data_IF_118609939464
#
_entry.id   IF_118609939464
#
_cell.length_a   1.000
_cell.length_b   1.000
_cell.length_c   1.000
_cell.angle_alpha   90.00
_cell.angle_beta   90.00
_cell.angle_gamma   90.00
#
_symmetry.space_group_name_H-M   'P 1'
#
loop_
_entity.id
_entity.type
_entity.pdbx_description
1 polymer ?
#
# COMPACT_ATOMS: atom_id res chain seq x y z
N UNK A 1 -10.99 -17.68 14.01
CA UNK A 1 -11.21 -17.21 12.74
C UNK A 1 -11.91 -16.68 11.48
N UNK A 2 -11.76 -16.15 10.56
CA UNK A 2 -12.78 -14.87 10.64
C UNK A 2 -13.73 -16.49 9.29
N UNK A 3 -14.92 -15.51 10.20
CA UNK A 3 -16.12 -16.22 9.00
C UNK A 3 -15.91 -16.07 7.52
N UNK A 4 -15.73 -17.34 6.94
CA UNK A 4 -15.70 -17.58 5.38
C UNK A 4 -16.16 -16.22 4.45
N UNK A 5 -17.42 -15.83 4.87
CA UNK A 5 -18.60 -15.22 4.53
C UNK A 5 -17.58 -13.67 3.89
N UNK A 6 -16.90 -13.47 5.48
CA UNK A 6 -16.07 -12.15 5.85
C UNK A 6 -15.40 -11.58 4.56
N UNK A 7 -14.48 -12.86 4.21
CA UNK A 7 -13.46 -13.05 3.48
C UNK A 7 -13.87 -12.73 1.83
N UNK A 8 -14.82 -13.76 1.91
CA UNK A 8 -15.54 -13.17 -0.01
C UNK A 8 -16.10 -11.66 -0.26
N UNK A 9 -16.76 -10.83 1.05
CA UNK A 9 -17.27 -9.70 0.77
C UNK A 9 -16.11 -9.01 0.44
N UNK A 10 -14.99 -9.05 1.17
CA UNK A 10 -13.91 -7.91 1.17
C UNK A 10 -13.06 -8.47 0.00
N UNK A 11 -13.36 -9.45 -0.22
CA UNK A 11 -12.49 -9.96 -1.93
C UNK A 11 -13.20 -9.46 -3.23
N UNK A 12 -14.60 -9.24 -2.94
CA UNK A 12 -15.70 -8.73 -4.07
C UNK A 12 -15.30 -7.17 -4.09
N UNK A 13 -15.14 -6.87 -2.71
CA UNK A 13 -14.80 -4.97 -2.76
C UNK A 13 -13.28 -4.95 -3.29
N UNK A 14 -12.61 -5.67 -2.85
CA UNK A 14 -11.10 -5.50 -3.82
C UNK A 14 -10.94 -5.63 -5.11
N UNK A 15 -12.03 -6.75 -5.55
CA UNK A 15 -11.96 -7.06 -6.94
C UNK A 15 -13.05 -5.84 -7.59
N UNK A 16 -13.79 -4.91 -7.03
CA UNK A 16 -14.15 -3.77 -7.57
C UNK A 16 -13.05 -2.78 -7.92
N UNK A 17 -12.70 -2.64 -6.87
CA UNK A 17 -11.44 -1.63 -7.01
C UNK A 17 -10.29 -1.81 -8.19
N UNK A 18 -10.15 -3.25 -7.72
CA UNK A 18 -9.07 -3.66 -9.09
C UNK A 18 -9.05 -3.18 -10.46
N UNK A 19 -10.21 -3.14 -11.07
CA UNK A 19 -10.56 -2.50 -12.31
C UNK A 19 -11.46 -1.22 -12.15
N UNK A 20 -12.30 -1.01 -11.65
CA UNK A 20 -13.03 0.26 -11.96
C UNK A 20 -12.07 1.58 -11.56
N UNK A 21 -12.04 2.50 -11.97
CA UNK A 21 -11.31 3.97 -11.67
C UNK A 21 -12.32 4.34 -10.53
N UNK A 22 -11.06 4.97 -9.82
CA UNK A 22 -11.78 6.08 -8.53
C UNK A 22 -12.51 7.20 -8.48
N UNK A 23 -13.76 7.10 -8.12
CA UNK A 23 -14.81 7.91 -8.36
C UNK A 23 -14.14 9.35 -8.07
N UNK A 24 -13.38 9.68 -7.07
CA UNK A 24 -13.27 10.68 -6.65
C UNK A 24 -12.35 11.60 -7.36
N UNK A 25 -11.77 11.22 -8.63
CA UNK A 25 -10.54 11.72 -8.89
C UNK A 25 -10.77 12.42 -10.14
N UNK A 26 -10.95 13.76 -10.61
CA UNK A 26 -11.25 14.55 -11.69
C UNK A 26 -12.46 14.01 -12.10
N UNK A 27 -12.99 13.28 -13.00
CA UNK A 27 -14.64 13.09 -13.66
C UNK A 27 -14.92 11.64 -13.15
N UNK A 28 -14.26 10.88 -12.78
CA UNK A 28 -14.30 9.64 -11.95
C UNK A 28 -14.41 8.53 -12.58
N UNK A 29 -13.83 8.71 -13.62
CA UNK A 29 -13.25 8.03 -14.98
C UNK A 29 -12.11 7.70 -15.85
N UNK A 30 -11.53 7.88 -14.89
CA UNK A 30 -9.71 7.97 -15.60
C UNK A 30 -9.62 6.54 -14.86
N UNK A 31 -9.42 5.61 -15.74
CA UNK A 31 -8.92 4.54 -15.27
C UNK A 31 -7.18 4.13 -14.93
N UNK A 32 -6.40 5.30 -14.94
CA UNK A 32 -5.11 5.19 -13.97
C UNK A 32 -5.42 4.99 -12.48
N UNK A 33 -6.82 5.08 -12.17
CA UNK A 33 -6.77 5.22 -10.80
C UNK A 33 -7.42 4.02 -10.28
N UNK A 34 -7.30 2.44 -11.09
CA UNK A 34 -7.77 1.55 -10.05
C UNK A 34 -6.66 0.63 -9.77
N UNK A 35 -6.47 0.16 -8.77
CA UNK A 35 -5.51 -0.63 -8.53
C UNK A 35 -4.45 -1.34 -9.17
N UNK A 36 -5.21 -2.41 -9.88
CA UNK A 36 -4.29 -2.77 -10.86
C UNK A 36 -3.63 -1.16 -12.06
N UNK A 37 -4.05 -0.33 -12.34
CA UNK A 37 -3.51 0.80 -12.97
C UNK A 37 -2.56 1.33 -12.12
N UNK A 38 -2.29 1.40 -10.87
CA UNK A 38 -1.30 2.04 -9.94
C UNK A 38 -0.46 1.03 -9.94
N UNK A 39 -0.75 -0.45 -9.84
CA UNK A 39 0.45 -1.35 -9.43
C UNK A 39 1.36 -1.16 -11.22
N UNK A 40 0.78 -1.02 -12.01
CA UNK A 40 1.53 -0.91 -13.73
C UNK A 40 1.99 0.43 -13.58
N UNK A 41 1.57 1.44 -12.95
CA UNK A 41 2.79 2.76 -13.10
C UNK A 41 3.64 2.82 -12.10
N UNK A 42 3.47 1.98 -11.26
CA UNK A 42 4.49 2.34 -9.98
C UNK A 42 5.42 1.01 -10.30
N UNK A 43 5.12 -0.01 -9.93
CA UNK A 43 6.25 -1.31 -10.09
C UNK A 43 6.37 -1.75 -11.61
N UNK A 44 5.30 -1.49 -12.09
CA UNK A 44 5.91 -1.77 -13.73
C UNK A 44 6.87 -0.35 -14.15
N UNK A 45 6.44 0.49 -13.98
CA UNK A 45 7.84 2.27 -13.83
C UNK A 45 9.10 1.36 -13.41
N UNK A 46 9.38 0.60 -12.21
CA UNK A 46 10.66 0.32 -11.44
C UNK A 46 11.10 -0.78 -12.74
N UNK A 47 10.30 -1.65 -13.18
CA UNK A 47 10.95 -2.80 -14.17
C UNK A 47 11.07 -2.12 -14.99
N UNK A 48 10.81 -1.29 -15.53
CA UNK A 48 10.83 -0.32 -16.81
C UNK A 48 12.31 0.15 -16.58
N UNK A 49 12.89 0.74 -15.71
CA UNK A 49 13.69 1.65 -15.50
C UNK A 49 14.96 0.83 -15.09
N UNK A 50 14.76 -0.29 -14.60
CA UNK A 50 15.69 -1.62 -14.12
C UNK A 50 16.03 -2.35 -15.44
N UNK A 51 15.05 -2.43 -16.47
CA UNK A 51 15.65 -2.67 -17.70
C UNK A 51 16.48 -2.15 -18.63
N UNK A 52 16.26 -0.73 -17.91
CA UNK A 52 17.13 0.47 -19.00
C UNK A 52 18.16 1.14 -18.08
N UNK A 53 18.94 0.57 -17.29
CA UNK A 53 19.60 1.16 -15.78
C UNK A 53 20.17 1.43 -15.60
N UNK A 54 18.27 2.10 -15.16
CA UNK A 54 17.77 3.23 -14.20
C UNK A 54 17.80 4.88 -15.01
N UNK A 55 18.22 4.75 -15.99
CA UNK A 55 18.08 5.87 -16.76
C UNK A 55 16.76 6.16 -16.73
N UNK A 56 16.18 7.58 -17.07
CA UNK A 56 14.87 8.14 -17.15
C UNK A 56 14.90 9.13 -18.01
N UNK A 57 16.25 9.29 -19.08
CA UNK A 57 16.26 10.79 -19.87
C UNK A 57 15.79 12.03 -19.40
N UNK A 58 16.42 12.74 -18.01
CA UNK A 58 16.01 14.07 -17.22
C UNK A 58 14.59 13.61 -16.84
N UNK A 59 14.20 12.70 -16.37
CA UNK A 59 12.54 12.96 -16.33
C UNK A 59 12.68 12.37 -14.53
N UNK A 60 11.47 12.44 -13.94
CA UNK A 60 11.44 11.42 -12.53
C UNK A 60 11.01 10.05 -12.98
N UNK A 61 11.62 8.78 -12.71
CA UNK A 61 11.37 7.93 -12.23
C UNK A 61 9.93 7.24 -12.28
N UNK A 62 9.37 8.12 -11.34
CA UNK A 62 7.87 8.03 -10.84
C UNK A 62 7.10 9.41 -10.91
N UNK A 63 6.30 10.02 -11.78
CA UNK A 63 5.88 11.23 -11.95
C UNK A 63 4.88 11.76 -10.98
N UNK A 64 4.89 12.85 -10.79
CA UNK A 64 4.04 13.59 -9.88
C UNK A 64 2.53 13.64 -10.03
N UNK A 65 2.73 13.16 -11.14
CA UNK A 65 0.39 12.73 -11.10
C UNK A 65 0.72 11.36 -10.92
N UNK A 66 1.25 10.63 -11.06
CA UNK A 66 1.41 9.47 -9.93
C UNK A 66 0.90 9.31 -9.01
N UNK A 67 1.83 10.10 -8.12
CA UNK A 67 2.16 10.44 -6.78
C UNK A 67 0.49 11.45 -6.41
N UNK A 68 -0.05 12.36 -7.22
CA UNK A 68 -1.33 13.31 -6.95
C UNK A 68 -2.05 12.15 -6.99
N UNK A 69 -2.64 10.59 -7.79
CA UNK A 69 -3.43 10.01 -8.41
C UNK A 69 -3.42 8.90 -6.80
N UNK A 70 -2.30 8.39 -6.45
CA UNK A 70 -2.29 7.42 -5.61
C UNK A 70 -2.91 8.25 -4.35
N UNK A 71 -2.34 9.32 -3.89
CA UNK A 71 -2.79 10.16 -3.09
C UNK A 71 -4.43 10.37 -2.64
N UNK A 72 -4.92 10.46 -3.72
CA UNK A 72 -6.60 10.70 -4.04
C UNK A 72 -7.34 9.72 -3.87
N UNK A 73 -7.16 8.55 -4.63
CA UNK A 73 -7.39 7.07 -4.82
C UNK A 73 -7.18 6.62 -3.32
N UNK A 74 -6.38 6.81 -2.38
CA UNK A 74 -5.77 6.68 -0.92
C UNK A 74 -6.35 7.28 -0.04
N UNK A 75 -7.08 8.31 -0.04
CA UNK A 75 -7.53 9.40 0.57
C UNK A 75 -6.99 10.24 2.04
N UNK A 76 -5.87 10.31 0.93
CA UNK A 76 -3.96 10.73 1.42
C UNK A 76 -4.11 12.18 1.43
N UNK A 77 -4.83 13.03 0.24
CA UNK A 77 -4.82 14.31 0.18
C UNK A 77 -4.61 14.93 1.37
N UNK A 78 -5.36 14.62 2.73
CA UNK A 78 -5.42 15.93 4.11
C UNK A 78 -4.35 15.65 4.67
N UNK A 79 -3.53 14.58 4.93
CA UNK A 79 -2.07 14.05 4.86
C UNK A 79 -0.68 14.79 4.36
N UNK A 80 -1.11 15.14 3.27
CA UNK A 80 0.13 15.46 2.23
C UNK A 80 0.68 17.22 2.77
N UNK A 81 1.72 17.15 3.72
CA UNK A 81 2.84 17.73 4.13
C UNK A 81 3.36 18.42 2.89
N UNK A 82 3.91 17.73 2.14
CA UNK A 82 4.65 18.43 0.32
C UNK A 82 4.03 18.13 -0.58
N UNK A 83 4.48 18.87 -1.22
CA UNK A 83 3.73 19.01 -3.23
C UNK A 83 3.81 17.95 -3.53
N UNK A 84 3.64 17.17 -4.87
CA UNK A 84 3.48 15.88 -5.44
C UNK A 84 5.21 16.13 -6.23
N UNK A 85 5.63 17.15 -6.54
CA UNK A 85 6.67 17.52 -7.01
C UNK A 85 8.15 17.02 -5.85
N UNK A 86 7.63 17.62 -5.01
CA UNK A 86 8.97 17.15 -3.62
C UNK A 86 8.81 15.92 -3.13
N UNK A 87 7.61 15.01 -3.05
CA UNK A 87 7.57 13.77 -3.06
C UNK A 87 8.45 12.57 -4.17
N UNK A 88 7.65 13.50 -5.55
CA UNK A 88 8.43 12.51 -6.60
C UNK A 88 10.13 12.84 -6.49
N UNK A 89 10.88 13.56 -5.82
CA UNK A 89 12.04 14.26 -6.02
C UNK A 89 12.70 13.27 -5.00
N UNK A 90 11.99 13.30 -3.87
CA UNK A 90 12.44 12.38 -2.52
C UNK A 90 12.68 10.51 -2.94
N UNK A 91 11.24 10.27 -3.68
CA UNK A 91 11.20 8.93 -4.39
C UNK A 91 11.90 8.74 -5.38
N UNK A 92 12.88 9.36 -6.43
CA UNK A 92 14.08 9.33 -7.41
C UNK A 92 15.22 8.86 -6.14
N UNK A 93 15.53 9.59 -5.30
CA UNK A 93 17.11 9.38 -4.31
C UNK A 93 16.43 8.25 -3.47
N UNK A 94 15.27 7.94 -3.21
CA UNK A 94 14.84 6.33 -2.41
C UNK A 94 15.32 5.52 -3.28
N UNK A 95 15.06 5.77 -5.00
CA UNK A 95 14.58 4.66 -5.93
C UNK A 95 16.27 4.49 -5.93
N UNK A 96 17.01 5.52 -6.39
CA UNK A 96 18.55 4.86 -7.00
C UNK A 96 19.47 4.91 -5.25
N UNK A 97 19.19 5.18 -3.98
CA UNK A 97 20.15 4.85 -3.08
C UNK A 97 19.74 3.68 -2.87
N UNK A 98 18.44 3.38 -2.52
CA UNK A 98 18.06 2.14 -1.42
C UNK A 98 17.36 0.93 -2.80
N UNK A 99 16.35 0.82 -3.69
CA UNK A 99 16.13 0.33 -4.58
C UNK A 99 16.86 -0.06 -5.30
N UNK A 100 17.25 0.65 -6.70
CA UNK A 100 18.01 -0.13 -7.88
C UNK A 100 19.42 -0.69 -7.10
N UNK A 101 19.93 -1.02 -5.98
CA UNK A 101 21.25 -1.74 -5.68
C UNK A 101 20.57 -2.84 -5.12
N UNK A 102 19.54 -2.92 -4.98
CA UNK A 102 18.85 -4.41 -4.56
C UNK A 102 17.87 -5.29 -5.28
N UNK A 103 17.56 -4.30 -6.16
CA UNK A 103 16.57 -4.64 -7.29
C UNK A 103 16.74 -5.84 -7.92
N UNK A 104 18.07 -6.68 -8.32
CA UNK A 104 18.35 -7.83 -8.58
C UNK A 104 17.93 -9.62 -7.82
N UNK A 105 17.72 -8.70 -6.79
CA UNK A 105 17.33 -9.64 -5.55
C UNK A 105 16.50 -9.68 -4.51
N UNK A 106 16.03 -8.56 -5.18
CA UNK A 106 14.38 -8.22 -3.85
C UNK A 106 13.85 -9.47 -3.84
N UNK A 107 13.42 -9.92 -5.48
CA UNK A 107 12.51 -11.10 -4.91
C UNK A 107 12.85 -13.00 -4.73
N UNK A 108 14.01 -12.46 -4.79
CA UNK A 108 14.78 -13.85 -3.82
C UNK A 108 15.19 -13.91 -2.86
N UNK A 109 15.09 -12.63 -1.96
CA UNK A 109 15.29 -12.58 -0.35
C UNK A 109 14.13 -13.42 0.14
N UNK A 110 15.04 -14.04 1.58
CA UNK A 110 14.80 -14.86 2.41
C UNK A 110 13.28 -13.89 2.95
N UNK A 111 11.63 -14.41 3.65
CA UNK A 111 10.78 -13.83 4.24
C UNK A 111 10.89 -12.91 5.14
N UNK A 112 11.63 -13.23 5.82
CA UNK A 112 12.20 -12.61 7.48
C UNK A 112 13.02 -11.35 6.66
N UNK A 113 14.02 -11.03 5.77
CA UNK A 113 14.63 -10.24 5.41
C UNK A 113 13.75 -9.39 4.43
N UNK A 114 12.81 -9.90 3.31
CA UNK A 114 11.81 -8.85 3.00
C UNK A 114 10.93 -8.60 3.92
N UNK A 115 10.67 -9.03 5.32
CA UNK A 115 9.70 -8.44 6.27
C UNK A 115 10.85 -6.98 7.00
N UNK A 116 11.85 -7.50 7.23
CA UNK A 116 12.61 -6.53 7.77
C UNK A 116 13.35 -5.35 7.09
N UNK A 117 12.91 -5.77 5.87
CA UNK A 117 13.39 -4.51 4.78
C UNK A 117 11.89 -3.53 4.40
N UNK A 118 10.80 -4.29 4.66
CA UNK A 118 9.60 -3.60 4.34
C UNK A 118 9.78 -2.66 5.58
N UNK A 119 9.74 -3.13 6.82
CA UNK A 119 9.52 -2.11 7.81
C UNK A 119 10.59 -0.99 7.53
N UNK A 120 11.77 -1.41 7.33
CA UNK A 120 12.89 -0.41 7.45
C UNK A 120 12.73 0.96 6.21
N UNK A 121 12.40 0.80 5.17
CA UNK A 121 12.18 1.58 3.92
C UNK A 121 10.67 1.56 4.21
N UNK A 122 9.64 1.71 4.99
CA UNK A 122 7.84 2.61 5.60
C UNK A 122 8.83 3.40 6.04
N UNK A 123 9.59 3.01 7.03
CA UNK A 123 10.12 3.94 8.08
C UNK A 123 11.07 5.42 7.70
N UNK A 124 12.09 4.71 6.79
CA UNK A 124 12.68 5.32 6.18
C UNK A 124 11.80 6.58 5.58
N UNK A 125 10.64 6.00 4.26
CA UNK A 125 10.30 7.18 3.63
C UNK A 125 9.32 8.07 4.42
N UNK A 126 8.62 7.58 5.49
CA UNK A 126 8.21 8.19 6.00
C UNK A 126 8.97 9.56 6.89
N UNK A 127 9.96 9.13 7.01
CA UNK A 127 10.73 10.43 7.65
C UNK A 127 11.63 10.79 6.95
N UNK A 128 12.02 10.86 5.64
CA UNK A 128 12.84 11.57 4.35
C UNK A 128 11.58 11.93 3.45
N UNK A 129 10.42 11.00 3.18
CA UNK A 129 9.52 11.68 2.21
C UNK A 129 8.82 12.56 2.15
N UNK A 130 8.14 12.80 3.35
CA UNK A 130 7.04 13.58 3.07
C UNK A 130 6.94 14.42 3.91
N UNK A 131 8.26 14.10 5.00
CA UNK A 131 8.32 16.07 5.67
C UNK A 131 7.40 15.86 7.06
N UNK A 132 6.59 14.72 7.14
CA UNK A 132 6.35 14.84 9.20
C UNK A 132 6.58 13.69 9.45
N UNK A 133 6.40 13.69 10.86
CA UNK A 133 7.05 12.52 11.89
C UNK A 133 6.02 11.08 11.56
N UNK A 134 4.55 11.55 11.44
CA UNK A 134 3.58 10.60 11.01
C UNK A 134 3.22 10.51 9.68
N UNK A 135 4.39 10.34 8.69
CA UNK A 135 3.99 9.91 7.34
C UNK A 135 4.04 8.42 6.79
N UNK A 136 4.15 7.18 8.15
CA UNK A 136 3.94 5.48 7.73
C UNK A 136 2.62 5.51 7.20
N UNK A 137 1.63 5.95 7.29
CA UNK A 137 0.46 5.35 6.38
C UNK A 137 0.85 5.86 5.13
N UNK A 138 1.11 6.86 4.47
CA UNK A 138 1.51 7.59 2.75
C UNK A 138 2.31 6.55 2.48
N UNK A 139 3.63 6.24 3.31
CA UNK A 139 4.78 5.54 3.18
C UNK A 139 4.22 4.10 2.61
N UNK A 140 3.56 3.37 3.64
CA UNK A 140 2.97 2.02 3.14
C UNK A 140 2.27 2.09 2.40
N UNK A 141 1.28 3.20 1.82
CA UNK A 141 0.72 2.75 0.83
C UNK A 141 1.11 2.87 -0.39
N UNK A 142 2.24 3.69 -0.24
CA UNK A 142 3.42 4.33 -1.68
C UNK A 142 4.32 2.95 -1.88
N UNK A 143 5.00 2.36 -1.08
CA UNK A 143 5.46 1.11 -0.28
C UNK A 143 4.65 -0.14 -1.45
N UNK A 144 3.85 -0.38 -1.11
CA UNK A 144 2.66 -1.07 -0.89
C UNK A 144 2.84 -1.52 -2.63
N UNK A 145 2.25 -0.46 -3.43
CA UNK A 145 2.26 -0.72 -5.40
C UNK A 145 4.21 -0.26 -5.57
N UNK A 146 4.63 0.08 -4.93
CA UNK A 146 5.65 0.47 -5.67
C UNK A 146 7.02 -0.88 -5.88
N UNK A 147 6.80 -1.71 -4.56
CA UNK A 147 7.38 -2.93 -4.43
C UNK A 147 6.90 -3.94 -3.63
N UNK A 148 5.71 -4.60 -4.26
CA UNK A 148 5.22 -5.93 -4.06
C UNK A 148 5.27 -6.90 -3.84
N UNK A 149 6.93 -7.02 -4.13
CA UNK A 149 7.57 -8.57 -3.30
C UNK A 149 7.75 -8.33 -2.32
N UNK A 150 7.50 -6.94 -1.18
CA UNK A 150 7.58 -7.06 -0.22
C UNK A 150 6.37 -7.24 0.98
N UNK A 151 6.28 -7.74 2.06
CA UNK A 151 5.19 -7.89 2.74
C UNK A 151 4.74 -6.84 3.66
N UNK A 152 4.81 -5.72 3.18
CA UNK A 152 3.89 -4.10 3.64
C UNK A 152 2.54 -4.51 3.66
N UNK A 153 2.28 -4.02 4.94
CA UNK A 153 0.62 -3.68 5.13
C UNK A 153 0.40 -2.15 5.56
N UNK A 154 -0.66 -1.99 4.82
CA UNK A 154 -1.28 -0.35 4.83
C UNK A 154 -1.53 0.10 6.04
N UNK A 155 -0.66 1.13 6.89
CA UNK A 155 -1.08 1.81 8.18
C UNK A 155 -2.48 2.87 7.78
N UNK A 156 -2.94 2.96 9.03
CA UNK A 156 -4.04 3.89 9.12
C UNK A 156 -4.86 3.26 10.34
N UNK A 157 -6.02 4.69 11.08
CA UNK A 157 -6.35 3.88 11.94
C UNK A 157 -7.47 2.85 12.28
N UNK A 158 -8.22 3.06 10.52
CA UNK A 158 -9.45 1.86 10.08
C UNK A 158 -8.54 1.27 10.27
N UNK A 159 -7.24 0.58 10.09
CA UNK A 159 -6.73 -0.73 10.01
C UNK A 159 -5.95 -1.32 11.22
N UNK A 160 -5.35 -0.02 11.98
CA UNK A 160 -5.41 -0.70 13.87
C UNK A 160 -6.55 -0.84 14.17
N UNK A 161 -7.84 -0.23 14.37
CA UNK A 161 -8.82 -1.04 15.05
C UNK A 161 -9.75 -2.07 13.92
N UNK A 162 -9.04 -2.17 13.00
CA UNK A 162 -9.45 -3.31 12.26
C UNK A 162 -8.86 -4.73 12.90
N UNK A 163 -7.58 -4.88 13.23
CA UNK A 163 -6.72 -5.33 13.71
C UNK A 163 -7.27 -5.36 15.53
N UNK A 164 -7.36 -4.48 16.15
CA UNK A 164 -7.97 -4.55 17.55
C UNK A 164 -8.99 -5.89 17.35
N UNK A 165 -10.19 -5.34 16.42
CA UNK A 165 -11.07 -6.28 16.31
C UNK A 165 -11.37 -7.62 16.08
N UNK A 166 -10.05 -7.68 15.06
CA UNK A 166 -10.11 -9.12 14.61
C UNK A 166 -9.29 -10.09 16.06
N UNK A 167 -8.20 -9.58 16.94
CA UNK A 167 -6.86 -10.10 17.46
C UNK A 167 -7.18 -9.33 19.07
N UNK A 168 -7.67 -8.58 19.11
CA UNK A 168 -7.55 -8.13 20.88
C UNK A 168 -6.21 -7.16 21.03
N UNK A 169 -5.19 -7.25 20.04
CA UNK A 169 -4.23 -6.83 20.14
C UNK A 169 -4.45 -5.48 20.43
N UNK A 170 -3.52 -4.28 21.47
CA UNK A 170 -3.43 -2.51 21.90
C UNK A 170 -3.22 -2.24 20.45
N UNK A 171 -3.27 -1.07 20.54
CA UNK A 171 -2.92 -0.16 19.86
C UNK A 171 -0.96 -0.15 19.35
N UNK A 172 -0.90 0.33 18.31
CA UNK A 172 0.37 0.36 17.67
C UNK A 172 1.26 1.78 17.53
N UNK A 173 2.14 2.03 18.72
CA UNK A 173 2.90 3.41 18.90
C UNK A 173 3.53 3.48 17.02
N UNK A 174 4.04 2.34 16.78
CA UNK A 174 4.76 2.54 15.52
C UNK A 174 4.62 1.42 14.27
N UNK A 175 5.30 2.16 13.19
CA UNK A 175 4.94 1.20 11.73
C UNK A 175 5.35 -0.32 11.99
N UNK A 176 6.46 -0.20 13.02
CA UNK A 176 6.77 -1.82 13.23
C UNK A 176 6.32 -2.62 13.85
N UNK A 177 5.95 -1.90 15.43
CA UNK A 177 4.46 -2.61 15.83
C UNK A 177 3.45 -3.19 15.48
N UNK A 178 2.92 -2.16 14.42
CA UNK A 178 1.78 -2.44 13.59
C UNK A 178 1.68 -3.47 12.83
N UNK A 179 3.23 -3.32 11.73
CA UNK A 179 3.13 -4.59 10.91
C UNK A 179 3.41 -5.84 11.24
N UNK A 180 4.33 -6.01 12.42
CA UNK A 180 4.55 -7.44 13.06
C UNK A 180 3.14 -8.04 13.53
N UNK A 181 2.09 -7.21 14.02
CA UNK A 181 0.87 -7.61 14.15
C UNK A 181 -0.50 -8.44 13.24
N UNK A 182 0.15 -7.11 11.96
CA UNK A 182 -0.72 -7.69 11.09
C UNK A 182 0.05 -8.71 10.02
N UNK A 183 1.23 -8.92 10.19
CA UNK A 183 2.10 -10.68 9.85
C UNK A 183 1.24 -11.44 10.58
N UNK A 184 1.25 -11.31 11.85
CA UNK A 184 0.95 -12.72 12.83
C UNK A 184 -0.74 -12.42 12.29
N UNK A 185 -1.75 -11.44 12.14
CA UNK A 185 -3.27 -11.62 11.71
C UNK A 185 -3.27 -12.42 9.96
N UNK A 186 -1.95 -11.80 9.22
CA UNK A 186 -2.36 -12.63 7.83
C UNK A 186 -2.19 -14.05 7.90
N UNK A 187 -1.24 -14.04 8.82
CA UNK A 187 -0.67 -15.93 8.95
C UNK A 187 -1.74 -16.36 9.11
N UNK A 188 -2.49 -15.70 10.27
CA UNK A 188 -3.59 -17.07 10.93
C UNK A 188 -4.82 -17.10 9.38
N UNK A 189 -4.93 -16.23 8.98
CA UNK A 189 -6.25 -16.11 7.85
C UNK A 189 -5.56 -16.20 6.27
N UNK A 190 -4.26 -16.42 6.39
CA UNK A 190 -3.75 -16.92 4.76
C UNK A 190 -4.31 -17.62 4.09
N UNK A 191 -4.76 -19.03 4.91
CA UNK A 191 -4.99 -20.26 4.27
C UNK A 191 -6.24 -19.69 3.64
N UNK A 192 -7.43 -18.99 4.02
CA UNK A 192 -8.78 -18.55 3.73
C UNK A 192 -8.25 -17.31 2.92
N UNK A 193 -7.61 -16.93 2.72
CA UNK A 193 -7.20 -15.45 1.40
C UNK A 193 -6.61 -16.52 0.50
N UNK A 194 -5.72 -17.31 0.41
CA UNK A 194 -5.23 -18.45 -0.86
C UNK A 194 -6.49 -18.80 -1.49
N UNK A 195 -7.60 -18.87 -1.22
CA UNK A 195 -8.42 -19.91 -1.48
C UNK A 195 -9.57 -18.57 -2.61
N UNK A 196 -9.41 -17.39 -2.37
CA UNK A 196 -9.69 -16.24 -3.62
C UNK A 196 -9.71 -16.43 -4.46
N UNK A 197 -10.14 -15.97 -5.78
CA UNK A 197 -10.14 -15.64 -6.96
C UNK A 197 -8.98 -14.92 -7.63
N UNK A 198 -7.73 -15.15 -7.88
CA UNK A 198 -6.90 -14.12 -9.16
C UNK A 198 -7.46 -13.53 -9.67
N UNK A 199 -7.66 -11.59 -9.63
CA UNK A 199 -7.82 -10.91 -10.68
C UNK A 199 -7.25 -11.11 -11.84
N UNK A 200 -8.02 -10.86 -13.18
CA UNK A 200 -7.28 -10.70 -14.61
C UNK A 200 -6.96 -9.23 -14.37
N UNK A 201 -5.77 -8.81 -14.85
CA UNK A 201 -5.34 -7.16 -14.58
C UNK A 201 -5.79 -7.07 -16.43
N UNK A 202 -6.48 -6.07 -16.16
CA UNK A 202 -7.76 -4.95 -17.27
C UNK A 202 -7.01 -4.04 -17.60
N UNK A 203 -5.71 -3.45 -17.52
CA UNK A 203 -4.94 -2.32 -17.72
C UNK A 203 -3.67 -2.18 -18.99
N UNK A 204 -3.29 -1.09 -19.65
CA UNK A 204 -2.75 -0.24 -20.22
C UNK A 204 -2.67 -0.84 -21.59
N UNK A 205 -1.03 -1.68 -22.11
CA UNK A 205 -0.94 -2.26 -22.83
C UNK A 205 -0.42 -3.56 -22.35
N UNK A 206 -0.26 -4.60 -23.36
CA UNK A 206 0.38 -6.42 -22.84
C UNK A 206 1.17 -6.27 -22.33
N UNK A 207 2.52 -5.39 -22.12
CA UNK A 207 3.60 -5.16 -21.55
C UNK A 207 2.86 -5.03 -19.78
N UNK A 208 2.47 -3.80 -19.62
CA UNK A 208 1.72 -3.62 -18.58
C UNK A 208 0.74 -4.92 -17.88
N UNK A 209 0.72 -5.29 -18.48
CA UNK A 209 -0.61 -6.38 -18.02
C UNK A 209 0.02 -7.40 -17.40
N UNK A 210 1.10 -7.93 -18.57
CA UNK A 210 2.14 -9.26 -17.93
C UNK A 210 3.07 -9.03 -16.79
N UNK A 211 3.40 -7.36 -16.60
CA UNK A 211 4.03 -7.14 -15.23
C UNK A 211 3.46 -7.44 -14.16
N UNK A 212 1.98 -6.95 -14.31
CA UNK A 212 1.10 -6.87 -13.42
C UNK A 212 0.93 -8.46 -12.82
N UNK A 213 0.77 -9.32 -14.00
CA UNK A 213 0.14 -10.86 -14.17
C UNK A 213 1.59 -11.60 -13.20
N UNK A 214 2.68 -11.33 -13.61
CA UNK A 214 3.44 -11.75 -12.96
C UNK A 214 3.77 -11.53 -11.07
N UNK A 215 3.45 -9.61 -11.10
CA UNK A 215 2.88 -9.45 -9.22
C UNK A 215 2.03 -10.43 -8.64
N UNK A 216 0.89 -10.75 -9.43
CA UNK A 216 0.06 -11.35 -8.98
C UNK A 216 0.48 -13.10 -8.72
N UNK A 217 1.32 -13.60 -9.66
CA UNK A 217 1.42 -14.88 -10.13
C UNK A 217 3.02 -15.01 -8.68
N UNK A 218 3.49 -14.24 -8.71
CA UNK A 218 4.78 -14.68 -7.85
C UNK A 218 5.34 -13.88 -6.34
N UNK A 219 3.82 -12.98 -5.94
CA UNK A 219 3.71 -12.63 -4.57
C UNK A 219 2.55 -13.10 -4.02
N UNK A 220 2.54 -12.44 -2.94
CA UNK A 220 0.51 -12.53 -2.08
C UNK A 220 0.26 -11.18 -2.07
N UNK A 221 0.51 -10.10 -2.97
CA UNK A 221 0.47 -8.82 -3.01
C UNK A 221 -1.25 -9.29 -2.46
N UNK A 222 -2.15 -10.21 -4.06
CA UNK A 222 -3.53 -9.68 -3.93
C UNK A 222 -4.07 -10.51 -2.59
N UNK A 223 -3.22 -11.13 -2.17
CA UNK A 223 -3.88 -11.62 -0.59
C UNK A 223 -3.84 -10.53 0.25
N UNK A 224 -2.61 -10.21 0.78
CA UNK A 224 -2.27 -8.60 1.02
C UNK A 224 -3.51 -7.31 1.17
N UNK A 225 -3.70 -7.38 -0.61
CA UNK A 225 -4.73 -6.37 -0.89
C UNK A 225 -6.18 -7.12 -0.58
N UNK A 226 -6.59 -7.94 -0.70
CA UNK A 226 -8.08 -8.70 -0.18
C UNK A 226 -7.55 -8.41 1.70
N UNK A 227 -6.67 -8.53 2.59
CA UNK A 227 -6.25 -8.34 3.51
C UNK A 227 -6.27 -7.20 3.81
N UNK A 228 -6.10 -6.22 3.28
CA UNK A 228 -6.28 -4.67 3.51
C UNK A 228 -8.00 -4.46 3.77
N UNK A 229 -8.49 -4.85 2.26
CA UNK A 229 -9.98 -4.50 2.57
C UNK A 229 -10.62 -5.00 3.69
N UNK A 230 -10.21 -6.23 3.70
CA UNK A 230 -10.70 -7.41 5.28
C UNK A 230 -10.34 -6.71 6.41
N UNK A 231 -9.36 -5.60 6.56
CA UNK A 231 -8.91 -4.91 8.47
C UNK A 231 -10.37 -3.43 7.93
N UNK A 232 -10.22 -3.22 6.55
CA UNK A 232 -11.56 -1.62 6.60
C UNK A 232 -12.20 -2.10 7.27
N UNK A 233 -13.34 -3.31 6.66
CA UNK A 233 -14.66 -3.74 6.90
C UNK A 233 -14.83 -4.19 8.45
N UNK A 234 -13.61 -4.31 8.86
CA UNK A 234 -13.62 -5.02 10.79
C UNK A 234 -13.80 -3.78 11.07
N UNK A 235 -13.04 -2.26 10.91
CA UNK A 235 -13.33 -1.44 11.60
C UNK A 235 -14.80 -0.73 12.19
N UNK A 236 -14.89 -0.26 13.25
CA UNK A 236 -16.43 -0.55 13.73
C UNK A 236 -17.13 1.34 12.85
N UNK A 237 -18.27 0.78 12.69
CA UNK A 237 -19.11 1.89 11.76
C UNK A 237 -19.27 3.04 12.69
N UNK A 238 -18.62 4.16 11.84
CA UNK A 238 -18.53 5.73 12.61
C UNK A 238 -17.58 5.62 13.76
N UNK A 239 -16.43 5.26 13.09
CA UNK A 239 -14.97 5.39 12.96
C UNK A 239 -15.06 6.40 11.79
N UNK A 240 -14.85 7.53 12.15
CA UNK A 240 -14.66 8.09 10.86
C UNK A 240 -14.02 7.20 9.77
N UNK A 241 -13.91 7.40 8.51
CA UNK A 241 -12.65 7.10 7.39
C UNK A 241 -11.40 7.96 7.49
N UNK A 242 -10.72 8.15 8.67
CA UNK A 242 -9.05 8.76 9.42
C UNK A 242 -8.32 7.98 8.71
N UNK A 243 -8.42 7.69 7.27
CA UNK A 243 -7.40 7.09 6.80
C UNK A 243 -6.66 8.46 6.76
N UNK A 244 -5.75 8.91 7.52
CA UNK A 244 -4.99 9.85 7.79
C UNK A 244 -5.11 11.32 9.17
N UNK A 245 -5.27 11.33 9.88
CA UNK A 245 -5.42 12.22 11.02
C UNK A 245 -6.72 12.71 11.25
N UNK A 246 -6.57 13.49 12.10
CA UNK A 246 -7.58 14.92 12.35
C UNK A 246 -7.32 15.79 11.72
N UNK A 247 -7.71 16.94 11.55
CA UNK A 247 -7.42 18.21 10.35
C UNK A 247 -6.20 18.86 11.37
N UNK A 248 -5.53 18.75 12.53
CA UNK A 248 -4.34 18.46 12.82
C UNK A 248 -2.95 17.86 12.47
N UNK A 249 -3.22 16.38 12.15
CA UNK A 249 -2.53 15.63 11.74
C UNK A 249 -1.99 14.62 13.03
N UNK A 250 -2.21 14.47 13.64
CA UNK A 250 -2.08 13.52 14.50
C UNK A 250 -2.63 12.63 14.56
N UNK A 251 -2.24 10.74 14.76
CA UNK A 251 -2.90 9.82 15.21
C UNK A 251 -3.71 10.65 16.08
N UNK A 252 -5.07 9.68 15.90
CA UNK A 252 -5.87 10.49 16.86
C UNK A 252 -6.10 9.45 18.28
N UNK A 253 -5.92 9.90 19.20
CA UNK A 253 -5.58 9.37 20.52
C UNK A 253 -6.87 9.08 21.09
N UNK A 254 -7.88 7.59 21.36
CA UNK A 254 -9.03 7.81 21.08
C UNK A 254 -9.32 7.70 23.16
N UNK A 255 -9.66 9.21 23.59
CA UNK A 255 -10.13 9.41 25.03
C UNK A 255 -10.51 8.59 25.61
N UNK A 256 -11.65 7.78 25.28
CA UNK A 256 -12.75 6.96 25.02
C UNK A 256 -12.55 5.83 26.64
N UNK A 257 -11.00 5.61 26.44
CA UNK A 257 -10.96 4.25 27.35
C UNK A 257 -10.36 5.11 28.80
N UNK A 258 -10.52 6.12 29.20
CA UNK A 258 -10.51 6.37 31.12
C UNK A 258 -11.68 6.23 31.66
N UNK A 259 -12.40 5.09 31.39
CA UNK A 259 -13.13 5.02 32.62
C UNK A 259 -13.27 3.42 33.23
#
# INVERSE_FOLDING_TARGET
MAAPDIVIRAHEAALQRWNDPFPGFASGHDRRTSDAALLGQFYGGLEYAAAHDWLNAGRRLIDKTYVDMLWHVQELTRMRARQPEQIAAALDDFIRDLVAPRWPTLWSLPEIEKQALAVDWVEYLAGHGFGSLHSEAAASRLLFYLCPMLPVFNLSTGHQLGLLAMNGTAESDSYRDFSAHAQLAYGRIAPSLSTVTRPTAMIGDRAQATVVDRVLDDSDWWERRVFDQLLRDHAPVGATPMFGCDDAGQLVHNPSLET
#
